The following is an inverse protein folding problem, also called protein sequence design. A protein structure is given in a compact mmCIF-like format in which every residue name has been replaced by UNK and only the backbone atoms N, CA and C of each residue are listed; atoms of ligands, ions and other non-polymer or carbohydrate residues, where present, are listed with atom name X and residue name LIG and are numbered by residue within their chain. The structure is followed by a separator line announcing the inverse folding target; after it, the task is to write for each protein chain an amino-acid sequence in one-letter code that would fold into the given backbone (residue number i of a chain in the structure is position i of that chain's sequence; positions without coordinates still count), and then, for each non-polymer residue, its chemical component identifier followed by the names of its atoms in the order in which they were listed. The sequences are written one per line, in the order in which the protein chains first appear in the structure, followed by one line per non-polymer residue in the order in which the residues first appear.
data_IF_825339541156
#
_entry.id   IF_825339541156
#
_cell.length_a   1.000
_cell.length_b   1.000
_cell.length_c   1.000
_cell.angle_alpha   90.00
_cell.angle_beta   90.00
_cell.angle_gamma   90.00
#
_symmetry.space_group_name_H-M   'P 1'
#
loop_
_entity.id
_entity.type
_entity.pdbx_description
1 polymer ?
#
# COMPACT_ATOMS: atom_id res chain seq x y z
N UNK A 1 -0.48 -29.84 -8.85
CA UNK A 1 -1.04 -28.71 -8.04
C UNK A 1 -1.89 -28.04 -9.42
N UNK A 2 -3.08 -27.40 -8.95
CA UNK A 2 -3.29 -26.06 -10.04
C UNK A 2 -2.60 -25.29 -10.49
N UNK A 3 -2.40 -25.03 -11.34
CA UNK A 3 -1.53 -24.23 -12.52
C UNK A 3 -2.87 -22.77 -12.35
N UNK A 4 -2.19 -21.85 -11.37
CA UNK A 4 -2.64 -20.69 -11.72
C UNK A 4 -2.76 -19.86 -12.86
N UNK A 5 -4.15 -19.36 -13.50
CA UNK A 5 -3.95 -18.49 -14.79
C UNK A 5 -3.35 -17.32 -13.99
N UNK A 6 -3.01 -16.59 -15.43
CA UNK A 6 -2.15 -15.57 -15.02
C UNK A 6 -3.19 -14.58 -14.79
N UNK A 7 -3.80 -14.24 -14.77
CA UNK A 7 -5.10 -13.44 -14.29
C UNK A 7 -5.23 -13.57 -12.72
N UNK A 8 -5.43 -14.43 -11.96
CA UNK A 8 -5.39 -14.76 -10.84
C UNK A 8 -4.10 -15.04 -9.90
N UNK A 9 -2.66 -14.86 -10.73
CA UNK A 9 -1.33 -14.45 -10.70
C UNK A 9 -1.57 -12.93 -10.06
N UNK A 10 -2.12 -12.27 -11.20
CA UNK A 10 -2.33 -11.02 -11.38
C UNK A 10 -2.89 -10.20 -10.08
N UNK A 11 -4.21 -10.82 -10.04
CA UNK A 11 -5.48 -10.39 -8.74
C UNK A 11 -4.24 -10.71 -7.29
N UNK A 12 -4.10 -11.90 -7.20
CA UNK A 12 -3.36 -12.05 -5.90
C UNK A 12 -2.01 -10.75 -5.92
N UNK A 13 -1.21 -10.95 -6.98
CA UNK A 13 -0.58 -9.62 -6.65
C UNK A 13 -0.18 -8.08 -6.59
N UNK A 14 -1.62 -7.84 -6.79
CA UNK A 14 -2.31 -6.37 -7.05
C UNK A 14 -2.71 -6.22 -5.22
N UNK A 15 -3.74 -7.56 -5.08
CA UNK A 15 -4.30 -7.24 -3.56
C UNK A 15 -3.13 -7.47 -2.76
N UNK A 16 -2.15 -8.41 -2.94
CA UNK A 16 -0.52 -8.70 -1.59
C UNK A 16 -0.48 -7.32 -1.87
N UNK A 17 -0.26 -6.15 -2.53
CA UNK A 17 0.83 -4.93 -2.68
C UNK A 17 -0.15 -3.87 -2.18
N UNK A 18 -1.86 -3.88 -2.81
CA UNK A 18 -2.42 -3.28 -1.74
C UNK A 18 -2.13 -3.28 -0.30
N UNK A 19 -2.10 -4.68 0.06
CA UNK A 19 -2.48 -4.95 1.93
C UNK A 19 -1.44 -4.47 2.51
N UNK A 20 -0.30 -4.71 1.85
CA UNK A 20 1.11 -4.46 1.87
C UNK A 20 0.97 -2.86 2.43
N UNK A 21 0.98 -1.88 1.22
CA UNK A 21 1.04 -0.35 1.23
C UNK A 21 0.12 0.44 2.17
N UNK A 22 -1.42 -0.08 2.70
CA UNK A 22 -2.39 0.13 3.86
C UNK A 22 -1.34 -0.08 4.60
N UNK A 23 -0.84 -1.39 5.13
CA UNK A 23 -0.20 -1.70 6.22
C UNK A 23 0.77 -1.16 6.80
N UNK A 24 1.85 -0.47 5.76
CA UNK A 24 2.98 0.97 5.30
C UNK A 24 2.05 2.16 5.94
N UNK A 25 1.14 2.41 5.16
CA UNK A 25 0.34 4.06 6.02
C UNK A 25 0.23 3.67 7.10
N UNK A 26 -0.72 2.78 7.67
CA UNK A 26 -0.68 2.37 9.02
C UNK A 26 0.11 2.82 9.97
N UNK A 27 1.37 1.90 9.54
CA UNK A 27 2.74 2.21 10.55
C UNK A 27 2.89 3.22 10.33
N UNK A 28 3.70 3.93 9.27
CA UNK A 28 3.85 5.37 9.50
C UNK A 28 3.34 6.71 10.02
N UNK A 29 1.64 6.51 10.15
CA UNK A 29 0.68 7.22 10.39
C UNK A 29 0.85 7.28 11.76
N UNK A 30 1.20 5.81 12.12
CA UNK A 30 1.40 5.37 13.75
C UNK A 30 2.91 6.09 14.34
N UNK A 31 4.07 5.81 13.87
CA UNK A 31 5.14 6.19 14.22
C UNK A 31 5.16 7.90 14.39
N UNK A 32 4.44 8.33 13.30
CA UNK A 32 4.45 9.83 13.42
C UNK A 32 3.53 10.44 14.62
N UNK A 33 2.58 9.42 14.82
CA UNK A 33 1.65 10.03 16.29
C UNK A 33 2.33 10.25 17.81
N UNK A 34 3.74 8.30 17.57
CA UNK A 34 3.99 8.14 18.67
C UNK A 34 5.66 9.12 19.07
N UNK A 35 6.39 9.39 18.17
CA UNK A 35 7.41 10.34 17.18
C UNK A 35 7.48 11.71 18.31
N UNK A 36 8.08 11.39 19.17
CA UNK A 36 8.66 12.79 20.31
C UNK A 36 9.69 13.72 18.54
N UNK A 37 10.31 13.29 18.41
CA UNK A 37 11.09 13.91 17.45
C UNK A 37 10.64 14.76 15.97
N UNK A 38 10.96 16.04 15.90
CA UNK A 38 10.02 16.40 15.25
C UNK A 38 10.19 16.64 13.92
N UNK A 39 11.19 16.23 13.32
CA UNK A 39 12.55 15.65 12.16
C UNK A 39 11.44 13.86 12.12
N UNK A 40 11.62 13.12 12.57
CA UNK A 40 11.69 11.94 12.66
C UNK A 40 9.84 11.87 12.39
N UNK A 41 8.77 12.96 12.83
CA UNK A 41 7.55 12.80 13.13
C UNK A 41 6.95 13.38 11.38
N UNK A 42 8.30 14.21 10.95
CA UNK A 42 7.65 14.65 9.37
C UNK A 42 8.01 13.57 8.48
N UNK A 43 9.20 12.79 8.75
CA UNK A 43 9.57 11.68 8.06
C UNK A 43 8.91 11.02 7.45
N UNK A 44 7.97 10.62 8.57
CA UNK A 44 6.81 9.41 8.99
C UNK A 44 5.50 9.78 8.27
N UNK A 45 5.08 11.23 8.43
CA UNK A 45 4.27 11.65 7.54
C UNK A 45 4.55 11.69 6.10
N UNK A 46 5.21 12.17 5.78
CA UNK A 46 5.82 11.88 4.17
C UNK A 46 5.84 10.37 4.09
N UNK A 47 6.01 9.21 4.89
CA UNK A 47 6.09 8.19 4.33
C UNK A 47 4.76 7.69 4.52
N UNK A 48 4.03 8.46 5.37
CA UNK A 48 2.50 7.74 5.54
C UNK A 48 1.84 8.31 4.15
N UNK A 49 1.42 9.80 3.76
CA UNK A 49 1.35 10.23 2.43
C UNK A 49 1.56 9.30 1.01
N UNK A 50 3.27 8.97 1.11
CA UNK A 50 3.37 8.29 -0.39
C UNK A 50 2.61 7.18 -0.28
N UNK A 51 2.62 6.58 0.46
CA UNK A 51 1.82 4.99 0.78
C UNK A 51 0.46 5.05 0.35
N UNK A 52 -0.09 6.16 0.83
CA UNK A 52 -1.86 6.76 0.41
C UNK A 52 -1.64 6.84 -0.94
N UNK A 53 -0.38 7.82 -1.57
CA UNK A 53 -0.08 7.80 -3.10
C UNK A 53 -0.67 6.10 -3.43
N UNK A 54 0.73 5.49 -2.98
CA UNK A 54 0.75 4.63 -3.65
C UNK A 54 -0.74 3.20 -3.85
N UNK A 55 -1.16 3.39 -2.83
CA UNK A 55 -2.78 2.36 -2.56
C UNK A 55 -3.64 3.13 -3.16
N UNK A 56 -3.23 4.39 -3.64
CA UNK A 56 -4.66 5.18 -4.90
C UNK A 56 -4.31 4.89 -6.31
N UNK A 57 -3.03 4.63 -6.48
CA UNK A 57 -2.24 3.95 -8.00
C UNK A 57 -2.88 2.73 -8.18
N UNK A 58 -2.50 1.94 -7.16
CA UNK A 58 -2.53 0.36 -7.14
C UNK A 58 -3.93 0.35 -7.36
N UNK A 59 -5.18 0.71 -6.89
CA UNK A 59 -6.53 1.18 -6.79
C UNK A 59 -7.18 1.23 -8.71
N UNK A 60 -6.29 2.55 -9.04
CA UNK A 60 -6.41 3.02 -10.22
C UNK A 60 -6.14 1.72 -11.26
N UNK A 61 -4.92 0.89 -11.10
CA UNK A 61 -4.52 -0.24 -11.56
C UNK A 61 -5.43 -1.38 -12.12
N UNK A 62 -5.68 -1.63 -10.42
CA UNK A 62 -6.57 -2.65 -10.35
C UNK A 62 -8.17 -2.71 -11.13
N UNK A 63 -8.89 -0.92 -11.29
CA UNK A 63 -9.99 -0.93 -11.84
C UNK A 63 -9.60 -1.39 -13.14
N UNK A 64 -8.38 -0.82 -13.80
CA UNK A 64 -8.07 -0.85 -15.51
C UNK A 64 -8.34 -2.31 -16.19
N UNK A 65 -7.65 -3.48 -14.88
CA UNK A 65 -7.25 -4.62 -15.37
C UNK A 65 -8.66 -4.92 -14.84
N UNK A 66 -9.57 -5.03 -14.42
CA UNK A 66 -10.89 -5.56 -13.84
C UNK A 66 -10.61 -7.01 -13.02
N UNK A 67 -9.86 -6.24 -11.94
CA UNK A 67 -9.11 -6.73 -10.67
C UNK A 67 -9.79 -6.57 -9.16
N UNK A 68 -10.35 -7.26 -9.27
CA UNK A 68 -11.58 -7.41 -7.67
C UNK A 68 -10.71 -8.19 -6.60
#
# INVERSE_FOLDING_TARGET
MAKLTEKEITNYIFKFALDKEMLRKEKFTHLAETSRDKRMKKLFQVFSSTAQSHVAEIEQEMIKLDIK
#
